data_IF_623606422768
#
_entry.id   IF_623606422768
#
_cell.length_a   1.000
_cell.length_b   1.000
_cell.length_c   1.000
_cell.angle_alpha   90.00
_cell.angle_beta   90.00
_cell.angle_gamma   90.00
#
_symmetry.space_group_name_H-M   'P 1'
#
loop_
_entity.id
_entity.type
_entity.pdbx_description
1 polymer ?
#
# COMPACT_ATOMS: atom_id res chain seq x y z
N UNK A 1 21.91 42.79 10.06
CA UNK A 1 21.53 43.29 11.23
C UNK A 1 20.29 42.79 11.84
N UNK A 2 20.16 42.53 12.21
CA UNK A 2 18.57 42.33 13.99
C UNK A 2 18.35 41.27 14.72
N UNK A 3 19.30 40.12 14.53
CA UNK A 3 18.86 39.31 16.15
C UNK A 3 18.99 40.43 17.75
N UNK A 4 19.52 41.13 17.63
CA UNK A 4 19.49 42.09 19.12
C UNK A 4 18.22 42.76 19.08
N UNK A 5 17.92 43.42 18.53
CA UNK A 5 16.54 43.78 18.60
C UNK A 5 14.92 43.23 18.93
N UNK A 6 15.73 41.86 18.28
CA UNK A 6 14.61 40.75 18.55
C UNK A 6 14.44 40.60 20.17
N UNK A 7 15.74 39.94 20.52
CA UNK A 7 16.21 39.73 21.79
C UNK A 7 15.82 40.94 22.93
N UNK A 8 16.03 41.94 22.46
CA UNK A 8 15.71 43.22 23.81
C UNK A 8 14.76 43.57 23.80
N UNK A 9 13.62 43.46 22.90
CA UNK A 9 12.13 43.25 22.66
C UNK A 9 11.34 42.14 22.99
N UNK A 10 11.76 41.27 23.13
CA UNK A 10 11.37 39.68 24.20
C UNK A 10 11.51 40.28 25.32
N UNK A 11 12.70 40.41 25.88
CA UNK A 11 13.32 40.83 27.28
C UNK A 11 12.49 41.78 27.79
N UNK A 12 12.07 43.05 27.52
CA UNK A 12 11.16 44.13 28.02
C UNK A 12 9.52 43.73 27.51
N UNK A 13 9.38 42.34 27.00
CA UNK A 13 8.03 41.76 27.36
C UNK A 13 7.80 40.78 28.57
N UNK A 14 8.78 40.68 29.73
CA UNK A 14 9.57 39.79 30.46
C UNK A 14 8.55 38.36 30.16
N UNK A 15 8.22 37.97 28.70
CA UNK A 15 7.96 36.91 28.40
C UNK A 15 8.88 35.59 28.94
N UNK A 16 8.03 35.10 29.66
CA UNK A 16 8.61 33.53 30.40
C UNK A 16 7.84 32.49 29.37
N UNK A 17 8.70 31.35 29.23
CA UNK A 17 8.36 30.57 27.93
C UNK A 17 7.72 29.42 29.52
N UNK A 18 6.45 29.89 29.93
CA UNK A 18 5.31 29.43 30.61
C UNK A 18 3.97 28.46 29.94
N UNK A 19 4.22 28.66 28.51
CA UNK A 19 2.83 27.93 27.76
C UNK A 19 3.68 26.57 27.17
N UNK A 20 3.72 25.39 27.95
CA UNK A 20 3.69 24.14 27.37
C UNK A 20 2.62 24.22 26.63
N UNK A 21 2.38 23.70 25.49
CA UNK A 21 1.02 23.37 24.99
C UNK A 21 -0.16 23.19 25.58
N UNK A 22 -1.32 23.78 26.02
CA UNK A 22 -2.29 23.39 26.72
C UNK A 22 -3.41 22.08 26.66
N UNK A 23 -3.25 21.03 27.49
CA UNK A 23 -3.96 19.53 27.77
C UNK A 23 -4.26 19.49 26.22
N UNK A 24 -5.66 20.70 25.79
CA UNK A 24 -6.20 20.77 25.24
C UNK A 24 -5.85 21.00 23.65
N UNK A 25 -4.91 20.99 23.34
CA UNK A 25 -3.85 21.63 22.50
C UNK A 25 -3.42 20.01 22.00
N UNK A 26 -3.15 19.57 22.74
CA UNK A 26 -2.28 18.51 22.40
C UNK A 26 -3.29 16.93 22.48
N UNK A 27 -4.45 17.36 23.32
CA UNK A 27 -5.52 16.32 22.89
C UNK A 27 -6.29 16.41 21.39
N UNK A 28 -6.11 17.72 21.24
CA UNK A 28 -6.70 17.84 19.42
C UNK A 28 -6.05 17.45 18.73
N UNK A 29 -4.25 17.46 18.50
CA UNK A 29 -3.88 16.96 17.39
C UNK A 29 -3.75 15.32 18.09
N UNK A 30 -3.82 14.52 19.12
CA UNK A 30 -3.87 13.13 19.18
C UNK A 30 -5.38 12.69 18.71
N UNK A 31 -6.22 13.51 19.08
CA UNK A 31 -7.28 13.09 18.88
C UNK A 31 -7.63 13.39 17.35
N UNK A 32 -6.80 14.03 16.78
CA UNK A 32 -7.06 13.81 15.25
C UNK A 32 -6.19 13.27 14.29
N UNK A 33 -5.82 11.63 15.16
CA UNK A 33 -5.16 10.82 14.94
C UNK A 33 -6.61 9.65 14.44
N UNK A 34 -6.98 10.29 13.42
CA UNK A 34 -8.16 9.06 13.21
C UNK A 34 -7.76 7.76 13.63
N UNK A 35 -8.99 6.91 14.32
CA UNK A 35 -8.55 6.00 14.88
C UNK A 35 -8.35 4.84 13.22
N UNK A 36 -7.32 4.45 13.13
CA UNK A 36 -6.86 3.23 11.68
C UNK A 36 -7.97 2.39 11.84
N UNK A 37 -8.53 2.72 11.32
CA UNK A 37 -10.26 1.65 11.00
C UNK A 37 -9.82 0.92 10.56
N UNK A 38 -9.45 -0.55 10.63
CA UNK A 38 -8.90 -2.04 10.55
C UNK A 38 -9.80 -2.41 9.07
N UNK A 39 -11.27 -1.65 9.41
CA UNK A 39 -12.29 -1.83 7.88
C UNK A 39 -12.15 -1.42 6.38
N UNK A 40 -11.14 -2.11 6.35
CA UNK A 40 -10.87 -2.09 5.06
C UNK A 40 -9.69 -2.52 4.40
N UNK A 41 -8.74 -3.27 5.68
CA UNK A 41 -7.18 -3.95 5.07
C UNK A 41 -7.37 -5.11 4.64
N UNK A 42 -8.92 -5.79 4.91
CA UNK A 42 -8.73 -7.23 4.68
C UNK A 42 -8.98 -6.97 2.73
N UNK A 43 -9.45 -6.43 2.34
CA UNK A 43 -9.44 -6.37 0.67
C UNK A 43 -8.28 -6.25 0.34
N UNK A 44 -7.59 -5.23 0.61
CA UNK A 44 -5.79 -5.17 0.29
C UNK A 44 -4.92 -6.24 0.98
N UNK A 45 -5.53 -6.83 1.81
CA UNK A 45 -4.60 -8.08 2.03
C UNK A 45 -4.90 -9.07 1.42
N UNK A 46 -6.16 -9.33 0.97
CA UNK A 46 -6.64 -10.58 0.03
C UNK A 46 -5.89 -10.02 -1.08
N UNK A 47 -6.46 -9.10 -1.53
CA UNK A 47 -5.46 -8.42 -3.03
C UNK A 47 -4.07 -8.83 -2.52
N UNK A 48 -3.37 -8.60 -2.24
CA UNK A 48 -1.76 -8.92 -1.77
C UNK A 48 -1.65 -10.19 -1.84
N UNK A 49 -2.28 -11.18 -0.87
CA UNK A 49 -1.75 -12.52 -0.90
C UNK A 49 -1.92 -12.86 -1.94
N UNK A 50 -2.98 -12.78 -3.06
CA UNK A 50 -3.09 -13.03 -4.29
C UNK A 50 -2.00 -12.92 -5.33
N UNK A 51 -1.94 -11.45 -5.22
CA UNK A 51 -1.32 -10.74 -5.93
C UNK A 51 0.27 -11.44 -5.67
N UNK A 52 0.82 -11.40 -4.79
CA UNK A 52 2.03 -12.73 -4.40
C UNK A 52 1.83 -13.41 -5.19
N UNK A 53 0.88 -14.59 -4.61
CA UNK A 53 0.80 -15.95 -5.25
C UNK A 53 0.91 -16.04 -6.80
N UNK A 54 0.53 -15.16 -7.45
CA UNK A 54 0.44 -14.83 -9.25
C UNK A 54 1.46 -14.32 -9.07
N UNK A 55 2.02 -13.27 -8.55
CA UNK A 55 3.40 -12.42 -9.51
C UNK A 55 4.98 -13.95 -8.98
N UNK A 56 4.51 -14.62 -8.13
CA UNK A 56 5.74 -15.52 -7.63
C UNK A 56 5.02 -16.82 -9.06
N UNK A 57 4.19 -16.99 -8.95
CA UNK A 57 4.13 -18.37 -10.25
C UNK A 57 4.44 -17.57 -11.62
N UNK A 58 4.46 -16.76 -11.85
CA UNK A 58 4.46 -16.11 -13.46
C UNK A 58 6.10 -15.87 -13.46
N UNK A 59 6.97 -15.37 -11.82
CA UNK A 59 8.58 -15.32 -11.84
C UNK A 59 9.07 -16.61 -12.11
N UNK A 60 8.60 -17.49 -11.72
CA UNK A 60 8.55 -18.68 -11.63
C UNK A 60 8.94 -19.58 -13.21
N UNK A 61 8.55 -19.54 -14.17
CA UNK A 61 8.01 -19.78 -15.78
C UNK A 61 9.38 -19.33 -15.80
N UNK A 62 9.76 -17.65 -15.72
CA UNK A 62 11.28 -17.75 -16.35
C UNK A 62 12.24 -18.24 -15.58
N UNK A 63 12.26 -18.51 -14.62
CA UNK A 63 13.41 -18.51 -13.38
C UNK A 63 14.29 -19.88 -13.36
N UNK A 64 14.94 -20.41 -14.00
CA UNK A 64 15.92 -21.45 -14.30
C UNK A 64 16.32 -22.31 -13.11
N UNK A 65 15.96 -23.36 -13.03
CA UNK A 65 16.19 -23.88 -11.35
C UNK A 65 14.67 -23.72 -10.55
N UNK A 66 13.72 -23.06 -10.92
CA UNK A 66 12.31 -23.13 -10.49
C UNK A 66 11.67 -24.38 -9.87
N UNK A 67 10.88 -24.88 -9.16
CA UNK A 67 10.51 -26.09 -9.34
C UNK A 67 9.17 -26.21 -10.34
N UNK A 68 8.58 -24.78 -10.58
CA UNK A 68 8.01 -24.72 -11.95
C UNK A 68 8.35 -24.01 -12.98
N UNK A 69 9.48 -23.69 -13.33
CA UNK A 69 10.55 -23.09 -14.27
C UNK A 69 10.42 -23.62 -15.64
N UNK A 70 11.47 -23.20 -17.01
CA UNK A 70 11.28 -23.87 -17.95
C UNK A 70 11.92 -25.59 -17.81
N UNK A 71 11.47 -26.59 -18.46
CA UNK A 71 11.33 -27.50 -18.51
C UNK A 71 10.77 -28.60 -17.34
N UNK A 72 9.97 -27.92 -16.62
CA UNK A 72 9.38 -28.40 -15.39
C UNK A 72 8.29 -29.89 -15.82
N UNK A 73 7.83 -29.60 -17.22
CA UNK A 73 7.04 -30.34 -17.37
C UNK A 73 5.36 -30.32 -17.41
N UNK A 74 4.73 -31.28 -16.96
CA UNK A 74 3.49 -30.77 -16.32
C UNK A 74 3.25 -29.77 -15.35
N UNK A 75 4.38 -29.85 -14.15
CA UNK A 75 3.95 -28.93 -13.62
C UNK A 75 4.34 -27.31 -13.62
N UNK A 76 4.93 -27.42 -14.41
CA UNK A 76 4.90 -25.97 -14.87
C UNK A 76 3.93 -25.80 -15.67
N UNK A 77 3.44 -26.67 -16.57
CA UNK A 77 1.86 -26.27 -17.54
C UNK A 77 0.93 -25.67 -16.49
N UNK A 78 0.57 -26.21 -15.57
CA UNK A 78 0.00 -26.15 -14.33
C UNK A 78 -0.22 -25.18 -13.59
N UNK A 79 0.90 -25.04 -13.20
CA UNK A 79 1.47 -23.61 -11.74
C UNK A 79 1.47 -22.27 -12.85
N UNK A 80 2.35 -22.87 -14.09
CA UNK A 80 2.47 -21.76 -15.00
C UNK A 80 0.99 -21.13 -15.93
N UNK A 81 0.27 -22.13 -16.00
CA UNK A 81 -1.07 -21.86 -16.69
C UNK A 81 -1.96 -21.29 -15.56
N UNK A 82 -2.19 -21.76 -14.56
CA UNK A 82 -2.95 -21.07 -13.27
C UNK A 82 -2.17 -19.18 -13.23
N UNK A 83 -1.27 -19.09 -13.45
CA UNK A 83 -0.60 -17.94 -12.59
C UNK A 83 -0.74 -16.91 -14.02
N UNK A 84 -0.20 -17.37 -14.98
CA UNK A 84 -1.55 -16.75 -16.70
C UNK A 84 -2.59 -16.63 -16.33
N UNK A 85 -3.21 -17.13 -16.07
CA UNK A 85 -4.93 -17.31 -15.95
C UNK A 85 -5.60 -16.84 -15.15
N UNK A 86 -4.96 -16.44 -13.72
CA UNK A 86 -4.60 -15.62 -12.77
C UNK A 86 -4.47 -13.97 -12.97
N UNK A 87 -3.20 -13.94 -13.60
CA UNK A 87 -3.08 -12.55 -13.93
C UNK A 87 -3.86 -12.01 -15.10
N UNK A 88 -4.25 -12.68 -15.98
CA UNK A 88 -5.44 -11.84 -17.12
C UNK A 88 -6.36 -11.40 -16.21
N UNK A 89 -6.96 -12.69 -15.31
CA UNK A 89 -8.47 -12.20 -14.16
C UNK A 89 -8.28 -11.36 -13.37
N UNK A 90 -6.73 -10.75 -13.46
CA UNK A 90 -6.45 -10.03 -12.29
C UNK A 90 -6.84 -8.69 -13.13
N UNK A 91 -6.10 -8.47 -13.99
CA UNK A 91 -6.65 -7.36 -15.25
C UNK A 91 -8.27 -6.91 -15.64
N UNK A 92 -8.56 -7.71 -15.64
CA UNK A 92 -9.95 -7.76 -16.05
C UNK A 92 -10.49 -7.17 -14.99
N UNK A 93 -10.40 -7.97 -13.56
CA UNK A 93 -11.18 -7.12 -12.54
C UNK A 93 -10.75 -5.63 -12.21
N UNK A 94 -9.20 -5.18 -12.14
CA UNK A 94 -8.84 -3.83 -12.30
C UNK A 94 -9.37 -3.32 -12.97
N UNK A 95 -10.25 -3.55 -14.59
CA UNK A 95 -10.43 -2.86 -15.48
C UNK A 95 -11.79 -2.29 -15.40
N UNK A 96 -12.74 -3.58 -14.52
CA UNK A 96 -14.05 -3.56 -13.81
C UNK A 96 -14.40 -2.71 -12.79
N UNK A 97 -13.24 -3.14 -11.77
CA UNK A 97 -12.76 -2.01 -10.90
C UNK A 97 -12.80 -0.55 -11.01
N UNK A 98 -11.99 -0.17 -12.23
CA UNK A 98 -11.77 1.45 -12.43
C UNK A 98 -13.06 1.61 -13.48
N UNK A 99 -14.08 1.02 -14.22
CA UNK A 99 -15.43 1.31 -14.38
C UNK A 99 -16.31 1.27 -13.36
N UNK A 100 -16.73 0.82 -12.12
CA UNK A 100 -17.58 0.85 -11.13
C UNK A 100 -17.15 1.33 -9.76
N UNK A 101 -15.63 2.54 -10.00
CA UNK A 101 -15.22 3.14 -8.82
C UNK A 101 -16.53 3.05 -7.73
N UNK A 102 -17.06 4.21 -7.99
CA UNK A 102 -18.10 4.77 -7.27
C UNK A 102 -19.19 3.56 -6.41
N UNK A 103 -19.13 3.05 -7.09
CA UNK A 103 -20.43 1.53 -6.93
C UNK A 103 -19.76 0.62 -5.72
N UNK A 104 -18.15 0.30 -6.04
CA UNK A 104 -17.46 -0.65 -5.34
C UNK A 104 -16.02 -0.17 -4.80
N UNK A 105 -15.94 0.24 -3.87
CA UNK A 105 -14.69 1.14 -3.65
C UNK A 105 -13.69 -0.39 -2.81
N UNK A 106 -14.62 -1.56 -2.33
CA UNK A 106 -13.67 -2.41 -2.32
C UNK A 106 -12.98 -3.22 -3.23
N UNK A 107 -13.51 -3.50 -4.27
CA UNK A 107 -12.87 -4.15 -5.66
C UNK A 107 -11.49 -3.71 -5.73
N UNK A 108 -11.72 -1.85 -5.93
CA UNK A 108 -10.47 -1.00 -6.42
C UNK A 108 -9.74 -1.17 -5.76
N UNK A 109 -9.71 -1.47 -4.13
CA UNK A 109 -8.60 -1.78 -3.41
C UNK A 109 -7.85 -2.71 -3.39
N UNK A 110 -8.68 -3.83 -3.63
CA UNK A 110 -8.33 -5.61 -3.94
C UNK A 110 -7.60 -5.37 -5.23
N UNK A 111 -8.00 -4.48 -6.43
CA UNK A 111 -7.46 -5.04 -7.96
C UNK A 111 -6.26 -4.26 -7.94
N UNK A 112 -6.18 -3.06 -6.90
CA UNK A 112 -5.10 -1.86 -7.13
C UNK A 112 -4.04 -2.99 -6.22
N UNK A 113 -4.21 -3.04 -5.26
CA UNK A 113 -3.04 -4.05 -4.40
C UNK A 113 -2.94 -5.05 -5.25
N UNK A 114 -3.40 -6.02 -5.61
CA UNK A 114 -2.96 -7.26 -6.60
C UNK A 114 -2.31 -6.93 -7.17
N UNK A 115 -2.63 -5.86 -8.32
CA UNK A 115 -1.88 -6.06 -9.83
C UNK A 115 -0.10 -5.22 -9.17
N UNK A 116 -0.28 -4.54 -7.97
CA UNK A 116 0.94 -3.94 -7.55
C UNK A 116 1.66 -4.97 -7.30
N UNK A 117 1.24 -5.79 -6.23
CA UNK A 117 2.49 -7.36 -5.96
C UNK A 117 2.63 -7.72 -7.00
N UNK A 118 1.87 -8.19 -7.89
CA UNK A 118 2.44 -8.64 -9.30
C UNK A 118 3.51 -8.07 -10.28
N UNK A 119 3.62 -6.89 -10.24
CA UNK A 119 4.09 -5.74 -10.88
C UNK A 119 5.13 -5.58 -9.99
N UNK A 120 5.60 -5.47 -9.09
CA UNK A 120 6.63 -5.61 -8.08
C UNK A 120 7.47 -6.69 -7.90
N UNK A 121 6.53 -8.27 -8.07
CA UNK A 121 7.43 -9.55 -8.32
C UNK A 121 7.79 -9.28 -9.99
N UNK A 122 7.34 -8.95 -10.44
CA UNK A 122 7.66 -9.38 -11.62
C UNK A 122 8.91 -8.39 -12.04
N UNK A 123 9.42 -7.27 -11.51
CA UNK A 123 10.16 -6.10 -11.81
C UNK A 123 11.14 -6.81 -10.72
N UNK A 124 11.14 -6.94 -9.67
CA UNK A 124 12.40 -7.78 -8.64
C UNK A 124 13.36 -8.56 -9.21
#
# INVERSE_FOLDING_TARGET
>A
MSYKRFDERLTQMQWQPQAGPSPQIVDSVIAERHPITIRGVEFTLAGAILGISIGVGLKGIYTPGAPWGPESGLTGLLVGGAAIGGAALSLVAAVVAMLRHREMPRLMQFASMNLLMIVMLLLS
#
